data_IF_912705442055
#
_entry.id   IF_912705442055
#
_cell.length_a   1.000
_cell.length_b   1.000
_cell.length_c   1.000
_cell.angle_alpha   90.00
_cell.angle_beta   90.00
_cell.angle_gamma   90.00
#
_symmetry.space_group_name_H-M   'P 1'
#
loop_
_entity.id
_entity.type
_entity.pdbx_description
1 polymer ?
#
# COMPACT_ATOMS: atom_id res chain seq x y z
N UNK A 1 11.47 7.89 21.48
CA UNK A 1 10.54 9.17 20.75
C UNK A 1 11.86 9.81 19.53
N UNK A 2 11.66 9.94 18.94
CA UNK A 2 12.80 10.42 17.33
C UNK A 2 12.28 11.72 16.94
N UNK A 3 12.34 12.93 17.10
CA UNK A 3 11.57 13.85 16.15
C UNK A 3 12.30 13.95 14.45
N UNK A 4 11.07 14.05 13.77
CA UNK A 4 11.42 14.15 12.50
C UNK A 4 10.44 15.31 11.97
N UNK A 5 10.49 15.57 11.03
CA UNK A 5 9.93 16.85 10.28
C UNK A 5 8.83 16.49 9.37
N UNK A 6 7.56 16.33 9.18
CA UNK A 6 7.00 15.83 7.98
C UNK A 6 7.33 15.81 6.68
N UNK A 7 8.17 17.26 5.88
CA UNK A 7 8.57 17.81 5.14
C UNK A 7 9.48 16.45 4.81
N UNK A 8 9.94 15.75 5.49
CA UNK A 8 11.63 15.16 5.49
C UNK A 8 11.27 13.71 5.40
N UNK A 9 10.34 13.18 5.78
CA UNK A 9 9.43 11.89 5.88
C UNK A 9 9.74 11.30 3.93
N UNK A 10 10.38 10.72 3.61
CA UNK A 10 10.62 10.32 2.90
C UNK A 10 9.11 9.02 2.14
N UNK A 11 8.97 9.27 0.74
CA UNK A 11 7.86 7.91 -0.12
C UNK A 11 8.66 6.64 0.51
N UNK A 12 7.82 5.42 0.71
CA UNK A 12 7.87 4.10 0.41
C UNK A 12 8.91 3.87 -1.27
N UNK A 13 9.89 3.35 -1.11
CA UNK A 13 10.52 3.26 -2.78
C UNK A 13 9.74 2.09 -3.26
N UNK A 14 8.99 2.21 -4.50
CA UNK A 14 8.48 0.99 -5.06
C UNK A 14 9.22 1.12 -6.40
N UNK A 15 9.07 -0.74 -7.05
CA UNK A 15 9.45 -1.55 -8.02
C UNK A 15 8.13 -1.29 -9.11
N UNK A 16 7.84 -0.15 -9.42
CA UNK A 16 6.78 0.52 -10.68
C UNK A 16 7.14 -0.20 -11.81
N UNK A 17 6.81 -1.26 -12.72
CA UNK A 17 6.84 -1.30 -13.93
C UNK A 17 6.27 0.04 -14.96
N UNK A 18 6.92 0.15 -16.39
CA UNK A 18 6.36 0.51 -17.12
C UNK A 18 4.96 0.46 -17.89
N UNK A 19 3.98 1.38 -17.55
CA UNK A 19 2.75 1.11 -18.07
C UNK A 19 1.91 1.56 -16.87
N UNK A 20 2.26 1.88 -16.33
CA UNK A 20 1.09 2.26 -14.63
C UNK A 20 1.04 3.46 -14.43
N UNK A 21 1.02 4.30 -13.79
CA UNK A 21 0.33 5.25 -13.62
C UNK A 21 0.24 5.77 -12.29
N UNK A 22 0.98 6.74 -11.66
CA UNK A 22 0.53 6.97 -9.84
C UNK A 22 -0.68 7.35 -9.94
N UNK A 23 -1.65 7.52 -9.25
CA UNK A 23 -2.90 8.36 -8.58
C UNK A 23 -2.54 8.90 -7.96
N UNK A 24 -2.23 8.46 -6.59
CA UNK A 24 -2.25 9.14 -5.19
C UNK A 24 -1.02 8.55 -4.60
N UNK A 25 -0.24 9.35 -3.86
CA UNK A 25 0.94 8.63 -3.24
C UNK A 25 1.36 9.29 -1.95
N UNK A 26 0.83 8.75 -0.98
CA UNK A 26 1.01 9.19 0.84
C UNK A 26 1.54 7.70 1.47
N UNK A 27 2.14 7.07 0.23
CA UNK A 27 2.82 5.28 1.44
C UNK A 27 3.71 5.97 2.18
N UNK A 28 4.28 6.38 3.13
CA UNK A 28 5.49 6.74 3.52
C UNK A 28 6.20 5.81 4.53
N UNK A 29 7.85 5.77 4.06
CA UNK A 29 8.40 4.99 4.59
C UNK A 29 8.98 4.60 6.46
N UNK A 30 7.17 4.69 6.66
CA UNK A 30 7.31 4.41 8.50
C UNK A 30 6.58 3.14 8.98
N UNK A 31 7.80 2.47 9.74
CA UNK A 31 6.58 1.18 10.26
C UNK A 31 5.60 1.70 11.06
N UNK A 32 4.61 0.26 11.01
CA UNK A 32 3.32 0.74 11.87
C UNK A 32 4.20 0.82 13.69
N UNK A 33 3.51 1.90 14.43
CA UNK A 33 4.29 1.72 15.54
C UNK A 33 5.71 1.76 16.09
N UNK A 34 5.70 2.46 14.91
CA UNK A 34 7.62 3.13 15.10
C UNK A 34 7.02 4.14 16.02
N UNK A 35 8.17 4.43 17.78
CA UNK A 35 8.30 5.33 17.99
C UNK A 35 8.39 7.16 18.00
N UNK A 36 8.14 7.63 17.08
CA UNK A 36 8.52 8.98 16.89
C UNK A 36 7.15 9.82 16.75
N UNK A 37 7.84 11.19 16.65
CA UNK A 37 6.94 12.26 16.71
C UNK A 37 7.27 13.20 15.33
N UNK A 38 6.38 13.62 15.18
CA UNK A 38 5.84 13.92 13.87
C UNK A 38 5.77 15.61 13.66
N UNK A 39 6.71 16.36 13.95
CA UNK A 39 6.51 17.90 13.58
C UNK A 39 5.88 18.36 12.44
N UNK A 40 4.89 18.65 12.29
CA UNK A 40 3.65 19.50 11.36
C UNK A 40 2.68 18.25 11.34
N UNK A 41 2.37 17.86 11.81
CA UNK A 41 1.42 16.73 12.51
C UNK A 41 0.29 17.49 13.13
N UNK A 42 -1.11 16.83 13.38
CA UNK A 42 -1.43 17.17 14.92
C UNK A 42 -1.18 16.43 16.12
N UNK A 43 -0.75 17.20 16.73
CA UNK A 43 -0.27 16.26 17.91
C UNK A 43 1.24 15.74 18.02
N UNK A 44 1.96 15.81 16.92
CA UNK A 44 2.95 15.18 16.34
C UNK A 44 2.73 13.96 16.02
N UNK A 45 1.48 13.12 16.11
CA UNK A 45 1.32 11.53 16.30
C UNK A 45 1.72 10.64 14.75
N UNK A 46 2.20 9.77 14.44
CA UNK A 46 2.46 9.53 13.28
C UNK A 46 1.45 8.27 13.06
N UNK A 47 0.42 7.86 13.64
CA UNK A 47 -0.83 7.20 12.80
C UNK A 47 -1.83 8.11 12.34
N UNK A 48 -1.76 9.54 12.32
CA UNK A 48 -2.04 10.46 11.31
C UNK A 48 -1.53 10.52 9.60
N UNK A 49 -0.36 9.12 9.75
CA UNK A 49 0.10 9.27 8.60
C UNK A 49 -0.38 7.92 7.87
N UNK A 50 -1.46 6.87 8.52
CA UNK A 50 -2.26 5.76 7.92
C UNK A 50 -3.45 6.20 7.59
N UNK A 51 -3.40 6.46 6.29
CA UNK A 51 -4.82 6.71 5.80
C UNK A 51 -5.50 5.72 5.14
N UNK A 52 -6.77 5.82 4.77
CA UNK A 52 -7.18 5.14 4.23
C UNK A 52 -6.94 5.02 3.02
N UNK A 53 -6.76 5.76 2.07
CA UNK A 53 -6.33 6.17 0.58
C UNK A 53 -5.01 6.52 0.86
N UNK A 54 -3.90 5.22 0.97
CA UNK A 54 -2.70 5.86 0.85
C UNK A 54 -1.74 5.66 -0.37
N UNK A 55 -2.19 4.44 -1.59
CA UNK A 55 -1.52 4.70 -2.30
C UNK A 55 -2.85 3.98 -3.58
N UNK A 56 -2.94 4.87 -4.72
CA UNK A 56 -3.49 4.35 -6.17
C UNK A 56 -2.61 4.49 -6.95
N UNK A 57 -2.64 3.04 -7.59
CA UNK A 57 -1.73 3.21 -8.78
C UNK A 57 -2.38 2.50 -9.99
N UNK A 58 -3.13 3.04 -11.60
CA UNK A 58 -3.67 2.18 -12.59
C UNK A 58 -2.89 1.90 -13.74
N UNK A 59 -3.72 0.92 -14.46
CA UNK A 59 -2.89 0.62 -15.64
C UNK A 59 -3.83 1.10 -16.64
N UNK A 60 -4.09 1.95 -17.55
CA UNK A 60 -5.21 2.16 -18.54
C UNK A 60 -5.15 0.56 -19.10
N UNK A 61 -4.04 0.38 -19.86
CA UNK A 61 -3.97 -0.69 -20.99
C UNK A 61 -4.51 -2.13 -20.34
N UNK A 62 -4.29 -2.51 -19.46
CA UNK A 62 -4.65 -3.52 -18.77
C UNK A 62 -6.46 -3.59 -17.76
N UNK A 63 -6.65 -2.57 -18.02
CA UNK A 63 -7.75 -1.96 -16.59
C UNK A 63 -7.52 -2.28 -15.33
N UNK A 64 -6.58 -2.00 -14.93
CA UNK A 64 -5.98 -2.77 -13.62
C UNK A 64 -5.95 -1.59 -12.52
N UNK A 65 -6.29 -1.94 -11.01
CA UNK A 65 -5.92 -0.55 -10.24
C UNK A 65 -5.36 -1.39 -9.20
N UNK A 66 -4.51 -0.97 -8.30
CA UNK A 66 -3.87 -1.18 -7.43
C UNK A 66 -4.07 -0.02 -6.10
N UNK A 67 -4.40 -0.94 -5.02
CA UNK A 67 -5.33 0.17 -4.06
C UNK A 67 -4.51 -0.03 -2.85
N UNK A 68 -3.76 0.69 -2.03
CA UNK A 68 -3.65 0.37 -0.70
C UNK A 68 -3.96 1.54 0.32
N UNK A 69 -4.82 1.08 1.56
CA UNK A 69 -5.11 1.84 2.68
C UNK A 69 -4.85 1.27 3.50
N UNK A 70 -4.83 1.96 5.14
CA UNK A 70 -4.90 1.60 6.43
C UNK A 70 -6.28 1.49 7.09
N UNK A 71 -6.60 0.36 7.48
CA UNK A 71 -7.90 0.32 7.79
C UNK A 71 -8.09 -0.13 9.67
N UNK A 72 -8.97 0.12 10.83
CA UNK A 72 -9.65 1.68 10.43
C UNK A 72 -8.48 2.94 9.93
N UNK A 73 -9.11 3.96 9.62
CA UNK A 73 -7.94 4.93 9.90
C UNK A 73 -7.45 5.68 10.89
N UNK A 74 -5.99 5.98 10.93
CA UNK A 74 -5.11 6.28 11.98
C UNK A 74 -5.27 5.44 13.22
N UNK A 75 -5.62 4.99 13.23
CA UNK A 75 -5.92 3.57 13.87
C UNK A 75 -4.84 2.37 14.32
N UNK A 76 -4.01 2.82 15.84
CA UNK A 76 -3.21 1.97 16.20
C UNK A 76 -3.31 0.29 15.79
N UNK A 77 -4.79 -0.14 16.33
CA UNK A 77 -5.07 -1.38 15.85
C UNK A 77 -5.80 -1.94 14.62
N UNK A 78 -5.40 -0.45 13.26
CA UNK A 78 -5.85 -1.36 12.13
C UNK A 78 -4.70 -1.87 11.30
N UNK A 79 -4.77 -1.66 10.00
CA UNK A 79 -3.77 -2.76 9.21
C UNK A 79 -4.24 -2.36 7.67
N UNK A 80 -2.92 -2.54 7.37
CA UNK A 80 -2.56 -2.73 5.40
C UNK A 80 -3.93 -3.15 5.03
N UNK A 81 -4.65 -2.78 3.93
CA UNK A 81 -5.22 -3.36 3.10
C UNK A 81 -4.92 -3.19 1.58
N UNK A 82 -4.56 -3.86 0.86
CA UNK A 82 -4.40 -3.62 0.07
C UNK A 82 -5.10 -4.63 -0.99
N UNK A 83 -5.42 -3.81 -2.19
CA UNK A 83 -6.36 -4.77 -3.48
C UNK A 83 -6.52 -4.36 -4.69
N UNK A 84 -6.45 -5.92 -5.33
CA UNK A 84 -5.95 -5.20 -7.13
C UNK A 84 -7.48 -5.78 -7.58
N UNK A 85 -7.92 -4.71 -8.11
CA UNK A 85 -9.31 -4.28 -8.91
C UNK A 85 -9.15 -4.35 -10.78
N UNK A 86 -10.08 -4.98 -11.18
CA UNK A 86 -10.38 -4.88 -12.83
C UNK A 86 -12.01 -4.10 -13.24
N UNK A 87 -11.27 -2.97 -13.97
CA UNK A 87 -12.98 -2.37 -14.68
C UNK A 87 -13.39 -1.88 -13.48
N UNK A 88 -12.25 -1.13 -12.36
CA UNK A 88 -13.27 -0.57 -11.07
C UNK A 88 -14.17 -1.62 -10.43
N UNK A 89 -14.37 -2.97 -10.84
CA UNK A 89 -15.27 -3.38 -9.83
C UNK A 89 -14.39 -3.84 -8.50
N UNK A 90 -14.85 -2.59 -7.66
CA UNK A 90 -15.05 -2.60 -6.17
C UNK A 90 -15.29 -4.15 -5.20
N UNK A 91 -16.64 -4.28 -5.85
CA UNK A 91 -17.11 -5.71 -5.20
C UNK A 91 -17.01 -6.69 -5.39
N UNK A 92 -15.77 -6.92 -6.47
CA UNK A 92 -15.16 -8.33 -7.06
C UNK A 92 -13.48 -8.31 -7.28
N UNK A 93 -12.88 -7.93 -5.79
CA UNK A 93 -11.50 -7.60 -6.22
C UNK A 93 -10.78 -8.63 -7.04
N UNK A 94 -10.18 -8.84 -7.50
CA UNK A 94 -9.06 -10.00 -7.86
C UNK A 94 -7.94 -10.57 -7.06
N UNK A 95 -8.02 -9.78 -5.95
CA UNK A 95 -6.80 -10.43 -5.01
C UNK A 95 -6.83 -9.22 -3.74
N UNK A 96 -7.28 -9.27 -2.46
CA UNK A 96 -6.51 -8.75 -1.34
C UNK A 96 -5.50 -9.05 -0.91
N UNK A 97 -4.79 -8.25 0.53
CA UNK A 97 -3.99 -9.09 1.11
C UNK A 97 -3.74 -8.01 2.41
N UNK A 98 -3.62 -8.25 3.27
CA UNK A 98 -3.69 -7.92 4.77
C UNK A 98 -2.19 -7.77 5.01
N UNK A 99 -1.82 -6.64 5.81
CA UNK A 99 -0.40 -6.88 6.54
C UNK A 99 -0.51 -6.02 7.90
N UNK A 100 0.44 -5.91 8.97
CA UNK A 100 0.90 -4.97 9.62
C UNK A 100 2.30 -4.53 9.51
N UNK A 101 2.81 -5.50 8.08
CA UNK A 101 4.44 -5.26 8.05
C UNK A 101 4.29 -4.50 6.86
N UNK A 102 5.05 -3.24 6.87
CA UNK A 102 5.14 -2.30 5.42
C UNK A 102 5.80 -3.01 4.61
N UNK A 103 7.26 -3.74 5.46
CA UNK A 103 7.69 -4.79 4.01
C UNK A 103 7.16 -5.75 3.33
N UNK A 104 5.69 -6.22 3.86
CA UNK A 104 5.09 -7.36 3.54
C UNK A 104 4.74 -6.42 2.48
N UNK A 105 3.78 -5.11 2.52
CA UNK A 105 2.95 -4.90 1.50
C UNK A 105 4.03 -4.38 0.17
N UNK A 106 5.31 -4.22 0.58
CA UNK A 106 5.88 -3.64 -0.11
C UNK A 106 6.44 -4.70 -1.11
N UNK A 107 6.50 -5.99 -0.76
CA UNK A 107 7.05 -7.23 -1.74
C UNK A 107 5.94 -7.50 -2.49
N UNK A 108 4.26 -7.38 -1.58
CA UNK A 108 2.97 -7.87 -2.34
C UNK A 108 3.39 -6.66 -3.74
N UNK A 109 3.11 -5.77 -3.35
CA UNK A 109 3.11 -4.47 -4.02
C UNK A 109 4.31 -4.42 -5.42
N UNK A 110 5.46 -4.87 -5.42
CA UNK A 110 6.15 -5.01 -5.89
C UNK A 110 6.16 -6.67 -6.78
N UNK A 111 5.29 -7.59 -6.09
CA UNK A 111 5.00 -9.04 -6.58
C UNK A 111 3.92 -8.73 -8.11
N UNK A 112 2.54 -8.18 -7.46
CA UNK A 112 1.44 -7.91 -8.22
C UNK A 112 1.78 -7.21 -9.43
N UNK A 113 2.43 -5.93 -9.37
CA UNK A 113 2.94 -5.25 -10.39
C UNK A 113 3.30 -5.88 -11.43
N UNK A 114 4.41 -6.95 -10.91
CA UNK A 114 5.41 -7.75 -12.14
C UNK A 114 4.85 -8.81 -12.39
N UNK A 115 4.07 -8.94 -11.71
CA UNK A 115 3.33 -10.72 -12.44
C UNK A 115 2.34 -10.23 -13.68
N UNK A 116 1.43 -8.71 -13.14
CA UNK A 116 0.54 -8.80 -13.84
C UNK A 116 1.21 -7.89 -15.36
N UNK A 117 2.44 -7.60 -15.12
CA UNK A 117 3.02 -7.94 -16.77
C UNK A 117 3.23 -8.76 -17.38
N UNK A 118 3.40 -10.17 -17.04
CA UNK A 118 3.74 -11.18 -17.70
C UNK A 118 2.37 -11.81 -18.31
N UNK A 119 1.37 -11.40 -18.00
CA UNK A 119 0.07 -11.73 -18.76
C UNK A 119 -0.52 -12.79 -17.81
N UNK A 120 -0.12 -13.14 -17.04
CA UNK A 120 -0.60 -14.52 -16.48
C UNK A 120 -1.34 -14.18 -14.68
N UNK A 121 -2.59 -13.40 -14.81
CA UNK A 121 -3.06 -13.43 -13.90
C UNK A 121 -3.96 -14.45 -12.74
N UNK A 122 -3.58 -15.79 -13.49
CA UNK A 122 -3.81 -16.87 -12.34
C UNK A 122 -2.70 -17.21 -11.65
N UNK A 123 -1.35 -16.84 -11.17
CA UNK A 123 -0.80 -16.94 -10.23
C UNK A 123 -0.90 -15.89 -8.81
N UNK A 124 -1.41 -15.13 -9.33
CA UNK A 124 -1.99 -14.07 -8.14
C UNK A 124 -2.41 -14.67 -6.84
N UNK A 125 -3.40 -15.62 -7.20
CA UNK A 125 -4.06 -16.21 -6.22
C UNK A 125 -3.18 -17.63 -5.35
N UNK A 126 -2.32 -18.19 -5.85
CA UNK A 126 -1.11 -19.33 -5.24
C UNK A 126 0.01 -18.60 -4.67
N UNK A 127 0.22 -17.68 -3.70
CA UNK A 127 0.91 -17.03 -3.25
C UNK A 127 0.54 -16.12 -1.96
N UNK A 128 -0.44 -17.06 -1.10
CA UNK A 128 -0.09 -16.58 0.31
C UNK A 128 -1.36 -18.14 1.25
N UNK A 129 -1.20 -18.90 1.03
CA UNK A 129 -1.92 -20.35 1.74
C UNK A 129 -0.71 -21.29 2.99
N UNK A 130 0.00 -20.13 2.85
CA UNK A 130 1.35 -20.70 3.87
C UNK A 130 1.48 -19.76 4.93
N UNK A 131 0.46 -19.29 6.48
CA UNK A 131 1.32 -19.27 7.68
C UNK A 131 -0.22 -18.96 8.46
N UNK A 132 -0.58 -20.24 8.50
CA UNK A 132 -0.97 -20.57 10.01
C UNK A 132 -0.17 -20.41 11.58
#
# INVERSE_FOLDING_TARGET
MRTIELQEIPLQPLKIPTGWNIVCNQFFDIEPGEDIYINGLPDGDAWELFLQDMLLIHSNNKQLQLDLGWQPEADPSGKYILTLIRNEDWSHPIATFESLSKNDIVDKINLWLHVTLVNDISEIDLSYDASS
#
